data_IF_253945973833
#
_entry.id   IF_253945973833
#
_cell.length_a   1.000
_cell.length_b   1.000
_cell.length_c   1.000
_cell.angle_alpha   90.00
_cell.angle_beta   90.00
_cell.angle_gamma   90.00
#
_symmetry.space_group_name_H-M   'P 1'
#
loop_
_entity.id
_entity.type
_entity.pdbx_description
1 polymer ?
#
# COMPACT_ATOMS: atom_id res chain seq x y z
N UNK A 1 11.32 53.67 9.72
CA UNK A 1 10.91 53.58 8.43
C UNK A 1 10.04 52.66 8.27
N UNK A 2 8.63 53.30 8.32
CA UNK A 2 7.47 52.12 7.26
C UNK A 2 7.72 50.44 8.52
N UNK A 3 6.28 50.44 9.39
CA UNK A 3 4.96 50.94 9.03
C UNK A 3 4.46 49.54 7.83
N UNK A 4 3.64 48.77 8.05
CA UNK A 4 2.25 48.08 7.47
C UNK A 4 1.69 47.29 8.21
N UNK A 5 0.50 47.43 9.42
CA UNK A 5 -0.41 46.81 9.18
C UNK A 5 -1.02 45.66 9.46
N UNK A 6 -1.28 45.23 11.02
CA UNK A 6 -2.66 45.86 11.66
C UNK A 6 -3.87 45.93 10.49
N UNK A 7 -5.31 45.06 10.72
CA UNK A 7 -5.76 44.75 12.25
C UNK A 7 -7.03 43.76 11.99
N UNK A 8 -7.76 42.83 12.44
CA UNK A 8 -8.49 43.09 12.84
C UNK A 8 -9.15 41.40 13.08
N UNK A 9 -9.36 40.87 14.66
CA UNK A 9 -10.47 41.30 15.94
C UNK A 9 -12.02 40.18 15.05
N UNK A 10 -12.18 39.76 16.53
CA UNK A 10 -13.29 39.25 16.69
C UNK A 10 -13.19 38.15 17.75
N UNK A 11 -12.66 37.85 18.86
CA UNK A 11 -14.30 38.51 19.89
C UNK A 11 -15.93 38.10 20.03
N UNK A 12 -16.11 37.26 20.68
CA UNK A 12 -16.24 36.80 22.11
C UNK A 12 -17.29 35.49 21.88
N UNK A 13 -17.02 34.70 23.25
CA UNK A 13 -18.21 34.35 24.02
C UNK A 13 -19.04 33.32 23.77
N UNK A 14 -18.72 32.43 24.89
CA UNK A 14 -19.33 31.37 25.72
C UNK A 14 -20.95 31.05 25.73
N UNK A 15 -21.23 30.27 24.96
CA UNK A 15 -22.58 29.60 25.89
C UNK A 15 -22.60 28.20 26.08
N UNK A 16 -22.03 27.66 27.21
CA UNK A 16 -22.52 26.34 27.92
C UNK A 16 -23.88 26.00 27.97
N UNK A 17 -24.25 24.65 27.24
CA UNK A 17 -25.51 23.93 27.54
C UNK A 17 -25.02 22.70 26.74
N UNK A 18 -25.40 21.62 27.78
CA UNK A 18 -25.14 20.09 27.55
C UNK A 18 -25.71 19.37 26.67
N UNK A 19 -25.45 18.74 25.50
CA UNK A 19 -25.98 17.42 24.72
C UNK A 19 -25.27 16.56 24.20
N UNK A 20 -25.17 15.26 24.70
CA UNK A 20 -24.51 14.52 24.52
C UNK A 20 -24.30 14.22 22.75
N UNK A 21 -23.16 14.30 22.54
CA UNK A 21 -22.84 13.45 20.98
C UNK A 21 -21.49 12.49 21.41
N UNK A 22 -22.24 11.20 21.04
CA UNK A 22 -20.93 9.76 21.42
C UNK A 22 -19.81 10.48 20.41
N UNK A 23 -19.09 9.89 21.16
CA UNK A 23 -17.64 9.71 20.71
C UNK A 23 -17.77 9.71 18.91
N UNK A 24 -16.88 11.24 18.36
CA UNK A 24 -16.98 10.73 16.82
C UNK A 24 -15.90 9.21 16.95
N UNK A 25 -16.90 7.82 16.27
CA UNK A 25 -16.02 7.20 16.07
C UNK A 25 -15.07 7.96 15.20
N UNK A 26 -14.01 7.71 15.64
CA UNK A 26 -12.89 8.55 14.35
C UNK A 26 -12.71 7.86 13.03
N UNK A 27 -13.35 8.73 12.42
CA UNK A 27 -13.33 8.25 10.68
C UNK A 27 -11.51 7.19 10.59
N UNK A 28 -11.31 6.61 10.83
CA UNK A 28 -10.32 6.43 10.55
C UNK A 28 -9.89 6.59 8.95
N UNK A 29 -9.23 7.57 8.68
CA UNK A 29 -8.85 8.34 7.50
C UNK A 29 -8.18 7.04 6.58
N UNK A 30 -8.81 6.24 6.06
CA UNK A 30 -8.38 5.13 5.25
C UNK A 30 -7.93 6.00 3.84
N UNK A 31 -6.38 6.41 4.06
CA UNK A 31 -5.47 6.65 2.88
C UNK A 31 -5.26 5.51 2.25
N UNK A 32 -5.06 5.93 1.19
CA UNK A 32 -4.49 5.04 -0.06
C UNK A 32 -3.25 5.01 0.28
N UNK A 33 -2.42 3.58 -0.40
CA UNK A 33 -0.80 3.80 -0.03
C UNK A 33 -0.21 5.02 -0.96
N UNK A 34 0.78 5.08 0.16
CA UNK A 34 1.42 5.90 -0.42
C UNK A 34 2.85 5.96 -1.42
N UNK A 35 2.93 6.49 -2.42
CA UNK A 35 4.17 6.01 -3.02
C UNK A 35 5.18 5.39 -3.09
N UNK A 36 5.59 5.73 -1.91
CA UNK A 36 7.10 5.19 -1.33
C UNK A 36 6.80 3.82 -0.58
N UNK A 37 5.14 3.37 -0.56
CA UNK A 37 5.16 2.03 -0.44
C UNK A 37 5.03 1.00 -1.09
N UNK A 38 4.33 1.44 -1.98
CA UNK A 38 4.20 1.14 -3.68
C UNK A 38 5.59 0.89 -4.41
N UNK A 39 7.02 1.79 -4.33
CA UNK A 39 7.89 2.18 -4.92
C UNK A 39 8.61 0.72 -4.12
N UNK A 40 8.56 0.76 -2.81
CA UNK A 40 8.79 -0.76 -1.84
C UNK A 40 8.56 -1.86 -2.11
N UNK A 41 7.39 -1.80 -1.83
CA UNK A 41 6.96 -2.95 -2.67
C UNK A 41 6.97 -3.37 -4.38
N UNK A 42 7.08 -3.22 -5.13
CA UNK A 42 7.52 -3.00 -6.45
C UNK A 42 8.89 -3.51 -6.59
N UNK A 43 9.93 -2.74 -5.56
CA UNK A 43 11.22 -3.59 -5.31
C UNK A 43 11.48 -4.94 -4.54
N UNK A 44 10.68 -5.27 -3.75
CA UNK A 44 10.11 -6.50 -3.02
C UNK A 44 9.75 -7.35 -4.04
N UNK A 45 9.05 -7.88 -4.44
CA UNK A 45 8.13 -8.50 -5.49
C UNK A 45 9.69 -8.28 -6.66
N UNK A 46 10.19 -7.53 -7.03
CA UNK A 46 11.26 -7.99 -7.98
C UNK A 46 12.13 -8.38 -7.51
N UNK A 47 12.67 -8.59 -6.00
CA UNK A 47 13.46 -9.62 -5.46
C UNK A 47 12.79 -10.82 -4.87
N UNK A 48 11.87 -10.89 -4.64
CA UNK A 48 11.07 -11.95 -3.99
C UNK A 48 11.15 -12.84 -5.65
N UNK A 49 10.94 -12.33 -6.34
CA UNK A 49 10.65 -13.18 -8.13
C UNK A 49 12.20 -13.23 -8.96
N UNK A 50 13.21 -12.81 -8.18
CA UNK A 50 13.95 -12.65 -9.02
C UNK A 50 14.42 -14.36 -10.23
N UNK A 51 15.15 -15.62 -9.10
CA UNK A 51 14.58 -16.64 -9.73
C UNK A 51 14.03 -17.13 -10.34
N UNK A 52 12.49 -16.52 -10.68
CA UNK A 52 11.64 -17.21 -11.41
C UNK A 52 11.93 -17.08 -12.49
N UNK A 53 11.55 -17.92 -13.66
CA UNK A 53 12.04 -18.00 -15.14
C UNK A 53 11.36 -16.55 -15.81
N UNK A 54 12.19 -16.18 -16.57
CA UNK A 54 11.67 -14.83 -17.37
C UNK A 54 11.50 -15.48 -18.81
N UNK A 55 10.07 -15.33 -19.22
CA UNK A 55 9.88 -15.94 -20.71
C UNK A 55 10.50 -14.26 -21.29
N UNK A 56 10.18 -14.48 -22.47
CA UNK A 56 10.70 -13.60 -23.93
C UNK A 56 9.06 -12.96 -24.03
N UNK A 57 9.12 -11.61 -23.22
CA UNK A 57 7.75 -10.93 -22.82
C UNK A 57 6.34 -11.26 -22.23
N UNK A 58 5.80 -11.05 -21.22
CA UNK A 58 6.31 -10.14 -20.08
C UNK A 58 7.32 -10.81 -19.35
N UNK A 59 8.24 -10.36 -18.74
CA UNK A 59 9.21 -10.57 -17.15
C UNK A 59 8.37 -11.00 -16.34
N UNK A 60 7.94 -12.10 -15.77
CA UNK A 60 7.06 -12.40 -15.04
C UNK A 60 6.90 -11.48 -13.79
N UNK A 61 8.34 -11.58 -13.26
CA UNK A 61 8.00 -10.21 -11.96
C UNK A 61 7.87 -9.32 -12.14
N UNK A 62 7.99 -8.18 -13.09
CA UNK A 62 7.92 -6.86 -13.28
C UNK A 62 6.27 -7.27 -13.64
N UNK A 63 5.42 -8.31 -14.46
CA UNK A 63 3.97 -8.51 -14.38
C UNK A 63 3.67 -8.13 -13.05
N UNK A 64 3.93 -9.30 -12.43
CA UNK A 64 3.40 -9.17 -10.86
C UNK A 64 3.39 -8.49 -10.27
N UNK A 65 4.70 -7.62 -10.41
CA UNK A 65 4.92 -6.38 -9.18
C UNK A 65 4.21 -5.04 -9.76
N UNK A 66 4.21 -5.34 -11.12
CA UNK A 66 2.62 -4.27 -11.25
C UNK A 66 1.54 -4.40 -10.93
N UNK A 67 0.96 -5.74 -11.26
CA UNK A 67 -0.21 -5.82 -10.41
C UNK A 67 -0.36 -6.20 -9.20
N UNK A 68 0.47 -6.20 -8.54
CA UNK A 68 0.22 -6.42 -6.85
C UNK A 68 0.48 -5.04 -6.41
N UNK A 69 0.89 -3.95 -7.10
CA UNK A 69 0.90 -3.00 -6.39
C UNK A 69 -0.01 -1.75 -7.02
N UNK A 70 -0.62 -2.09 -8.13
CA UNK A 70 -1.79 -1.33 -8.48
C UNK A 70 -3.01 -1.73 -8.07
N UNK A 71 -3.17 -3.02 -7.18
CA UNK A 71 -4.12 -3.91 -6.75
C UNK A 71 -4.13 -2.87 -5.00
N UNK A 72 -2.95 -3.05 -4.71
CA UNK A 72 -2.19 -2.41 -3.34
C UNK A 72 -2.71 -0.87 -3.53
N UNK A 73 -2.82 0.18 -4.59
CA UNK A 73 -2.97 1.81 -4.80
C UNK A 73 -4.47 1.90 -5.07
N UNK A 74 -5.34 1.14 -5.48
CA UNK A 74 -6.41 0.47 -5.85
C UNK A 74 -7.47 0.76 -4.41
N UNK A 75 -6.83 0.22 -3.56
CA UNK A 75 -7.48 0.01 -1.84
C UNK A 75 -7.51 1.76 -1.29
N UNK A 76 -8.86 1.90 -0.63
CA UNK A 76 -9.02 2.79 -0.08
C UNK A 76 -8.23 2.98 1.30
N UNK A 77 -7.86 2.09 1.63
CA UNK A 77 -6.84 1.80 3.08
C UNK A 77 -5.70 1.01 2.84
N UNK A 78 -4.35 1.51 3.14
CA UNK A 78 -3.61 0.77 2.38
C UNK A 78 -3.07 -0.31 3.43
N UNK A 79 -3.20 -1.51 2.70
CA UNK A 79 -3.47 -2.99 3.68
C UNK A 79 -2.39 -3.96 2.67
N UNK A 80 -1.35 -4.50 3.06
CA UNK A 80 -0.80 -5.66 2.71
C UNK A 80 -0.90 -6.76 3.02
N UNK A 81 -2.10 -6.79 3.46
CA UNK A 81 -2.20 -8.22 3.84
C UNK A 81 -2.48 -9.47 2.49
N UNK A 82 -3.29 -8.67 1.83
CA UNK A 82 -3.76 -9.17 0.65
C UNK A 82 -1.99 -9.46 -0.11
N UNK A 83 -1.36 -9.28 -0.28
CA UNK A 83 -0.09 -8.87 -1.47
C UNK A 83 0.12 -10.37 -1.60
N UNK A 84 0.60 -10.75 -0.90
CA UNK A 84 1.05 -12.40 -0.61
C UNK A 84 0.20 -13.23 -1.55
N UNK A 85 -1.38 -12.54 -1.47
CA UNK A 85 -2.70 -13.69 -1.95
C UNK A 85 -2.60 -13.49 -3.50
N UNK A 86 -2.39 -12.05 -3.85
CA UNK A 86 -2.51 -11.12 -5.10
C UNK A 86 -1.07 -12.21 -5.98
N UNK A 87 -0.14 -12.03 -5.12
CA UNK A 87 1.04 -12.51 -6.12
C UNK A 87 1.25 -13.87 -6.29
N UNK A 88 0.32 -14.73 -5.19
CA UNK A 88 0.25 -16.06 -5.97
C UNK A 88 -0.59 -16.36 -6.68
N UNK A 89 -1.46 -15.08 -6.80
CA UNK A 89 -2.63 -15.56 -8.47
C UNK A 89 -1.86 -14.96 -9.63
N UNK A 90 -1.46 -14.13 -9.71
CA UNK A 90 -0.49 -13.93 -10.91
C UNK A 90 0.37 -15.06 -10.77
N UNK A 91 1.61 -15.51 -10.49
CA UNK A 91 2.34 -16.43 -10.62
C UNK A 91 1.57 -17.67 -10.96
N UNK A 92 -0.10 -18.02 -10.71
CA UNK A 92 -0.38 -19.09 -11.18
C UNK A 92 -0.54 -18.79 -12.42
N UNK A 93 -0.48 -17.71 -13.42
CA UNK A 93 -1.10 -17.51 -14.70
C UNK A 93 0.44 -18.45 -15.55
N UNK A 94 1.34 -18.13 -14.28
CA UNK A 94 2.71 -19.17 -15.36
C UNK A 94 2.55 -20.45 -14.76
N UNK A 95 1.72 -21.06 -14.05
CA UNK A 95 2.20 -22.47 -13.81
C UNK A 95 2.71 -23.45 -14.72
N UNK A 96 2.71 -23.43 -15.79
CA UNK A 96 2.90 -24.31 -16.91
C UNK A 96 4.71 -24.28 -16.78
N UNK A 97 5.18 -23.11 -16.40
CA UNK A 97 6.54 -22.58 -16.03
C UNK A 97 7.51 -22.61 -15.00
N UNK A 98 6.41 -22.17 -14.12
CA UNK A 98 6.69 -21.54 -12.57
C UNK A 98 6.55 -23.28 -11.88
N UNK A 99 7.05 -23.85 -10.95
CA UNK A 99 7.18 -24.78 -10.39
C UNK A 99 6.45 -24.25 -9.06
N UNK A 100 5.36 -25.41 -8.57
CA UNK A 100 4.63 -24.72 -6.82
C UNK A 100 5.87 -24.38 -6.00
N UNK A 101 6.99 -24.80 -6.02
CA UNK A 101 7.81 -24.30 -5.09
C UNK A 101 8.16 -23.20 -5.31
N UNK A 102 8.90 -22.85 -6.38
CA UNK A 102 9.12 -21.80 -6.86
C UNK A 102 8.30 -20.62 -6.15
N UNK A 103 7.19 -20.65 -7.25
CA UNK A 103 5.94 -19.92 -6.64
C UNK A 103 6.14 -19.61 -4.97
N UNK A 104 5.76 -20.65 -4.70
CA UNK A 104 5.64 -21.15 -3.18
C UNK A 104 6.84 -19.91 -2.41
N UNK A 105 8.14 -20.12 -2.93
CA UNK A 105 9.43 -19.56 -2.42
C UNK A 105 9.07 -17.75 -2.28
N UNK A 106 8.50 -17.47 -3.32
CA UNK A 106 8.58 -15.81 -4.05
C UNK A 106 6.99 -15.57 -2.93
N UNK A 107 6.07 -16.13 -2.68
CA UNK A 107 4.84 -15.60 -1.86
C UNK A 107 5.93 -16.19 -0.31
N UNK A 108 6.30 -16.34 0.10
CA UNK A 108 6.63 -16.60 1.29
C UNK A 108 8.13 -15.41 1.52
N UNK A 109 8.89 -14.91 0.53
CA UNK A 109 9.73 -14.47 0.88
C UNK A 109 8.80 -13.13 1.16
N UNK A 110 7.80 -12.42 0.02
CA UNK A 110 7.17 -10.89 0.33
C UNK A 110 6.32 -11.15 1.36
N UNK A 111 5.95 -12.38 2.19
CA UNK A 111 5.34 -12.24 2.82
C UNK A 111 6.31 -11.82 4.29
N UNK A 112 7.26 -12.82 4.36
CA UNK A 112 8.32 -12.36 5.32
C UNK A 112 8.94 -10.78 5.11
N UNK A 113 9.04 -10.11 4.02
CA UNK A 113 9.50 -8.86 3.75
C UNK A 113 8.16 -8.18 4.41
N UNK A 114 6.92 -8.26 4.40
CA UNK A 114 5.78 -7.53 4.72
C UNK A 114 5.84 -7.36 6.28
N UNK A 115 6.26 -8.41 7.00
CA UNK A 115 6.25 -9.08 8.46
C UNK A 115 7.29 -8.16 9.15
N UNK A 116 8.94 -7.90 8.18
CA UNK A 116 9.71 -7.29 8.19
C UNK A 116 9.60 -5.62 8.81
N UNK A 117 8.57 -5.43 7.71
CA UNK A 117 8.25 -3.74 7.80
C UNK A 117 8.98 -3.15 6.54
N UNK A 118 8.21 -1.89 6.33
CA UNK A 118 8.67 -0.78 5.72
C UNK A 118 10.13 0.21 6.08
#
# INVERSE_FOLDING_TARGET
MAFKCAVLALAAAACLLSTVSASPVAEQVRLPCSQQVLDWLDGKVQTCCSDLPSFVFPETKKLCGWQVTTLAAEKPACSLDDVPRNLKTCLSIFSDIISDKQSTTAVNCIKDAIKAGI
#
